data_IF_551931994790
#
_entry.id   IF_551931994790
#
_cell.length_a   1.000
_cell.length_b   1.000
_cell.length_c   1.000
_cell.angle_alpha   90.00
_cell.angle_beta   90.00
_cell.angle_gamma   90.00
#
_symmetry.space_group_name_H-M   'P 1'
#
loop_
_entity.id
_entity.type
_entity.pdbx_description
1 polymer ?
#
# COMPACT_ATOMS: atom_id res chain seq x y z
N UNK A 1 0.12 20.72 2.65
CA UNK A 1 0.45 19.29 2.57
C UNK A 1 1.62 18.34 2.08
N UNK A 2 1.68 18.14 3.22
CA UNK A 2 2.77 17.01 2.04
C UNK A 2 2.43 16.48 0.80
N UNK A 3 2.41 15.73 -0.03
CA UNK A 3 2.59 14.71 -1.21
C UNK A 3 2.95 13.61 -0.98
N UNK A 4 3.76 13.56 -0.26
CA UNK A 4 4.77 11.99 0.40
C UNK A 4 4.66 11.98 1.65
N UNK A 5 5.08 10.92 2.21
CA UNK A 5 5.32 10.34 3.36
C UNK A 5 6.30 9.70 3.43
N UNK A 6 7.43 9.89 4.52
CA UNK A 6 8.66 9.11 4.40
C UNK A 6 8.82 9.00 5.70
N UNK A 7 9.00 7.94 6.21
CA UNK A 7 9.68 7.30 7.35
C UNK A 7 10.92 6.20 7.28
N UNK A 8 11.68 5.96 8.60
CA UNK A 8 12.66 5.28 8.08
C UNK A 8 12.59 4.18 9.62
N UNK A 9 13.14 2.85 9.18
CA UNK A 9 12.35 1.83 10.14
C UNK A 9 14.13 1.02 10.11
N UNK A 10 14.37 0.16 11.37
CA UNK A 10 15.55 -0.54 11.16
C UNK A 10 14.73 -2.22 11.22
N UNK A 11 15.20 -2.81 10.47
CA UNK A 11 14.86 -4.36 9.85
C UNK A 11 15.03 -4.99 11.19
N UNK A 12 14.15 -5.26 11.94
CA UNK A 12 14.40 -6.69 13.14
C UNK A 12 14.39 -7.73 12.82
N UNK A 13 15.01 -8.62 13.77
CA UNK A 13 15.24 -10.19 13.87
C UNK A 13 13.99 -10.62 13.54
N UNK A 14 12.68 -10.54 14.10
CA UNK A 14 11.38 -10.97 14.07
C UNK A 14 11.11 -10.48 12.80
N UNK A 15 11.09 -10.14 12.14
CA UNK A 15 10.82 -9.78 10.62
C UNK A 15 11.33 -10.10 9.85
N UNK A 16 12.85 -11.12 10.09
CA UNK A 16 12.91 -11.72 9.15
C UNK A 16 12.79 -13.37 8.97
N UNK A 17 13.36 -14.21 7.75
CA UNK A 17 13.47 -15.16 7.71
C UNK A 17 15.09 -16.36 8.51
N UNK A 18 15.29 -16.96 8.34
CA UNK A 18 16.67 -17.74 8.62
C UNK A 18 17.86 -17.05 7.66
N UNK A 19 17.34 -17.07 7.26
CA UNK A 19 18.84 -15.74 6.23
C UNK A 19 18.88 -14.87 6.64
N UNK A 20 18.00 -14.18 7.32
CA UNK A 20 18.19 -12.77 7.65
C UNK A 20 17.63 -11.72 6.93
N UNK A 21 17.08 -12.15 5.91
CA UNK A 21 15.97 -11.54 4.52
C UNK A 21 14.72 -11.48 5.54
N UNK A 22 14.36 -10.06 5.47
CA UNK A 22 12.88 -9.35 5.77
C UNK A 22 12.06 -10.23 4.73
N UNK A 23 10.79 -10.83 5.55
CA UNK A 23 9.87 -11.27 5.36
C UNK A 23 9.63 -10.70 4.28
N UNK A 24 8.34 -10.94 3.29
CA UNK A 24 7.37 -10.20 2.35
C UNK A 24 6.20 -9.62 3.21
N UNK A 25 5.88 -10.70 4.40
CA UNK A 25 4.42 -10.35 5.01
C UNK A 25 5.13 -8.97 6.07
N UNK A 26 6.43 -9.61 6.39
CA UNK A 26 6.79 -8.07 7.41
C UNK A 26 6.89 -6.48 6.97
N UNK A 27 7.24 -6.82 5.13
CA UNK A 27 7.16 -5.68 4.09
C UNK A 27 5.85 -4.88 4.06
N UNK A 28 5.09 -6.24 3.91
CA UNK A 28 3.10 -5.66 3.60
C UNK A 28 2.88 -4.79 4.96
N UNK A 29 3.74 -5.05 5.90
CA UNK A 29 3.11 -3.91 7.30
C UNK A 29 3.28 -3.35 7.70
N UNK A 30 4.99 -2.96 6.43
CA UNK A 30 5.89 -1.97 6.92
C UNK A 30 4.62 -0.60 5.97
N UNK A 31 4.06 -1.14 4.66
CA UNK A 31 3.50 -0.27 3.67
C UNK A 31 2.04 0.16 4.21
N UNK A 32 1.71 -0.42 4.76
CA UNK A 32 0.50 -0.20 5.75
C UNK A 32 0.43 0.22 6.95
N UNK A 33 1.14 0.42 7.58
CA UNK A 33 1.38 1.37 8.26
C UNK A 33 1.99 2.56 7.95
N UNK A 34 3.03 2.98 7.17
CA UNK A 34 3.47 4.14 6.49
C UNK A 34 2.09 4.74 5.73
N UNK A 35 1.47 4.12 4.88
CA UNK A 35 0.00 4.20 4.23
C UNK A 35 -1.01 5.10 5.18
N UNK A 36 -1.28 4.22 6.40
CA UNK A 36 -2.19 4.55 7.30
C UNK A 36 -1.50 6.19 8.21
N UNK A 37 -0.43 6.06 8.25
CA UNK A 37 0.28 7.17 9.00
C UNK A 37 0.18 8.50 8.03
N UNK A 38 0.47 8.79 6.59
CA UNK A 38 0.24 9.16 5.56
C UNK A 38 -1.25 9.35 5.54
N UNK A 39 -1.89 8.52 5.25
CA UNK A 39 -3.55 8.82 5.32
C UNK A 39 -4.17 9.64 6.38
N UNK A 40 -3.80 8.98 8.00
CA UNK A 40 -4.11 10.24 8.60
C UNK A 40 -3.60 11.74 9.20
N UNK A 41 -2.41 11.43 8.32
CA UNK A 41 -1.98 13.03 8.09
C UNK A 41 -2.81 14.10 7.32
N UNK A 42 -3.68 13.45 6.04
CA UNK A 42 -4.34 13.76 4.94
C UNK A 42 -5.65 14.12 5.72
N UNK A 43 -6.57 13.43 7.02
CA UNK A 43 -7.44 13.18 7.32
C UNK A 43 -8.50 12.01 6.79
N UNK A 44 -7.68 11.30 6.27
CA UNK A 44 -8.01 10.12 6.07
C UNK A 44 -7.69 9.14 6.38
N UNK A 45 -7.27 8.66 7.96
CA UNK A 45 -7.01 7.57 8.35
C UNK A 45 -8.06 6.67 8.62
N UNK A 46 -8.03 5.79 9.52
CA UNK A 46 -8.83 4.76 9.59
C UNK A 46 -10.27 5.41 10.21
N UNK A 47 -10.24 5.60 11.61
CA UNK A 47 -11.05 6.49 12.47
C UNK A 47 -11.26 7.53 11.91
N UNK A 48 -11.05 8.46 11.42
CA UNK A 48 -12.09 9.48 10.59
C UNK A 48 -12.51 9.01 9.30
N UNK A 49 -11.84 7.87 8.83
CA UNK A 49 -12.89 7.27 7.44
C UNK A 49 -14.24 6.30 8.18
N UNK A 50 -13.67 5.34 9.12
CA UNK A 50 -14.99 4.94 10.05
C UNK A 50 -16.20 6.13 10.19
N UNK A 51 -15.68 7.26 11.29
CA UNK A 51 -16.37 8.10 11.57
C UNK A 51 -17.53 8.81 10.22
N UNK A 52 -16.92 8.75 9.19
CA UNK A 52 -17.44 9.32 7.95
C UNK A 52 -18.24 8.04 7.13
N UNK A 53 -18.55 7.00 8.01
CA UNK A 53 -19.06 5.92 7.55
C UNK A 53 -18.70 5.11 6.43
N UNK A 54 -17.14 5.26 6.32
CA UNK A 54 -16.17 4.48 4.98
C UNK A 54 -15.12 3.74 5.78
N UNK A 55 -14.71 2.87 5.01
CA UNK A 55 -13.17 2.40 5.13
C UNK A 55 -12.70 2.37 3.92
N UNK A 56 -11.60 1.93 3.56
CA UNK A 56 -10.93 1.25 2.94
C UNK A 56 -10.27 -0.13 2.70
N UNK A 57 -10.64 -0.71 1.95
CA UNK A 57 -9.87 -2.16 1.61
C UNK A 57 -9.00 -2.72 0.64
N UNK A 58 -8.26 -2.83 0.67
CA UNK A 58 -6.91 -3.16 0.03
C UNK A 58 -7.41 -4.41 -0.84
N UNK A 59 -7.40 -4.01 -2.63
CA UNK A 59 -8.39 -4.98 -3.47
C UNK A 59 -6.97 -5.71 -4.68
N UNK A 60 -5.82 -4.97 -4.73
CA UNK A 60 -4.74 -5.75 -5.46
C UNK A 60 -3.87 -4.75 -5.04
N UNK A 61 -2.72 -5.53 -5.25
CA UNK A 61 -1.29 -5.15 -4.65
C UNK A 61 -0.75 -5.96 -5.92
N UNK A 62 0.63 -5.07 -6.43
CA UNK A 62 2.17 -5.45 -7.21
C UNK A 62 3.11 -4.86 -6.73
N UNK A 63 4.11 -5.56 -6.48
CA UNK A 63 5.27 -5.67 -5.36
C UNK A 63 6.29 -6.20 -6.10
N UNK A 64 7.25 -5.28 -6.64
CA UNK A 64 8.75 -5.71 -7.12
C UNK A 64 9.67 -5.32 -6.12
N UNK A 65 10.47 -7.16 -5.76
CA UNK A 65 11.66 -6.94 -5.15
C UNK A 65 13.11 -6.84 -5.71
N UNK A 66 13.57 -5.96 -5.31
CA UNK A 66 15.04 -5.92 -6.20
C UNK A 66 15.86 -6.16 -5.23
N UNK A 67 16.37 -5.97 -3.88
CA UNK A 67 16.92 -6.58 -2.81
C UNK A 67 16.09 -6.90 -1.72
N UNK A 68 15.77 -8.42 -0.76
CA UNK A 68 15.52 -8.31 0.68
C UNK A 68 16.20 -7.40 1.60
N UNK A 69 15.39 -6.49 1.96
CA UNK A 69 16.15 -5.76 3.14
C UNK A 69 16.56 -6.72 4.33
N UNK A 70 17.70 -6.69 4.75
CA UNK A 70 18.59 -7.60 5.65
C UNK A 70 18.71 -6.74 7.01
N UNK A 71 18.09 -7.91 7.93
CA UNK A 71 18.31 -7.27 9.53
C UNK A 71 19.28 -6.74 9.89
N UNK A 72 18.94 -5.17 10.69
CA UNK A 72 19.27 -4.06 11.09
C UNK A 72 20.03 -3.24 9.86
N UNK A 73 19.55 -3.69 8.75
CA UNK A 73 19.70 -2.31 7.71
C UNK A 73 18.82 -1.52 8.05
N UNK A 74 18.69 0.06 7.89
CA UNK A 74 18.09 1.17 7.98
C UNK A 74 17.33 1.05 6.49
N UNK A 75 15.78 0.84 6.65
CA UNK A 75 14.81 1.21 5.50
C UNK A 75 14.46 2.61 5.46
N UNK A 76 14.82 3.59 4.56
CA UNK A 76 13.73 4.27 4.09
C UNK A 76 12.43 3.89 3.68
N UNK A 77 11.07 4.44 3.99
CA UNK A 77 10.16 3.66 3.16
C UNK A 77 9.52 5.41 2.65
N UNK A 78 8.99 5.50 1.70
CA UNK A 78 8.34 6.39 0.93
C UNK A 78 6.75 6.16 0.68
N UNK A 79 6.17 6.55 0.75
CA UNK A 79 4.76 6.09 0.33
C UNK A 79 4.02 8.12 -0.34
N UNK A 80 3.10 7.47 -1.33
CA UNK A 80 1.79 8.53 -2.09
C UNK A 80 0.68 8.36 -2.21
N UNK A 81 -0.76 9.36 -2.01
CA UNK A 81 -1.34 8.47 -2.95
C UNK A 81 -1.51 8.79 -4.49
N UNK A 82 -1.50 7.87 -5.65
CA UNK A 82 -1.53 8.30 -6.79
C UNK A 82 -2.98 8.80 -7.05
N UNK A 83 -3.06 9.35 -8.59
CA UNK A 83 -4.14 9.52 -9.28
C UNK A 83 -5.90 8.60 -8.82
N UNK A 84 -6.84 9.02 -8.01
CA UNK A 84 -8.16 8.47 -7.87
C UNK A 84 -9.00 8.41 -9.38
N UNK A 85 -10.02 7.04 -8.90
CA UNK A 85 -10.35 7.06 -10.32
C UNK A 85 -11.77 6.41 -9.95
N UNK A 86 -12.57 5.88 -10.85
CA UNK A 86 -14.00 5.77 -10.11
C UNK A 86 -14.40 5.01 -9.41
N UNK A 87 -13.15 3.27 -9.39
CA UNK A 87 -13.38 2.43 -8.79
C UNK A 87 -12.34 2.94 -7.73
N UNK A 88 -11.30 3.27 -7.14
CA UNK A 88 -10.13 3.06 -6.61
C UNK A 88 -9.39 4.17 -6.44
N UNK A 89 -8.45 4.09 -5.14
CA UNK A 89 -7.67 4.59 -4.91
C UNK A 89 -6.32 4.33 -4.42
N UNK A 90 -5.39 5.00 -5.56
CA UNK A 90 -3.98 4.03 -5.77
C UNK A 90 -2.99 4.40 -4.85
N UNK A 91 -2.25 3.79 -4.55
CA UNK A 91 -1.22 4.17 -3.23
C UNK A 91 0.21 3.32 -4.00
N UNK A 92 1.83 4.05 -4.02
CA UNK A 92 2.61 3.85 -4.52
C UNK A 92 3.46 3.53 -3.15
N UNK A 93 4.47 3.04 -2.87
CA UNK A 93 5.52 2.58 -1.54
C UNK A 93 7.02 2.14 -2.52
N UNK A 94 8.20 2.82 -2.32
CA UNK A 94 9.45 3.22 -2.45
C UNK A 94 10.32 2.70 -1.21
N UNK A 95 10.65 1.33 -1.08
CA UNK A 95 11.70 1.22 -0.36
C UNK A 95 13.24 1.69 -0.85
N UNK A 96 14.15 2.05 -0.06
CA UNK A 96 15.61 1.86 -0.21
C UNK A 96 16.58 2.07 0.98
N UNK A 97 17.63 1.93 1.05
CA UNK A 97 18.79 2.32 1.88
C UNK A 97 18.82 3.17 1.98
N UNK A 98 19.20 4.19 3.03
CA UNK A 98 19.65 5.60 3.20
C UNK A 98 20.25 6.38 2.18
N UNK A 99 21.32 5.19 1.26
CA UNK A 99 22.30 5.99 0.78
C UNK A 99 21.13 5.78 -1.00
N UNK A 100 20.00 5.10 -1.08
CA UNK A 100 19.64 5.48 -2.02
C UNK A 100 19.41 4.60 -2.83
N UNK A 101 20.06 3.05 -2.63
CA UNK A 101 20.16 2.01 -2.97
C UNK A 101 18.96 0.62 -3.21
N UNK A 102 17.93 0.79 -3.93
CA UNK A 102 16.41 0.26 -3.83
C UNK A 102 16.36 -0.87 -3.76
N UNK A 103 15.34 -1.25 -2.74
CA UNK A 103 15.31 -2.22 -2.26
C UNK A 103 13.66 -3.04 -2.64
N UNK A 104 12.43 -1.94 -2.95
CA UNK A 104 11.12 -2.93 -3.54
C UNK A 104 10.38 -1.30 -4.18
N UNK A 105 9.33 -1.63 -4.65
CA UNK A 105 8.62 -0.57 -5.18
C UNK A 105 7.57 -1.37 -4.92
N UNK A 106 5.70 -0.68 -4.55
CA UNK A 106 4.90 -1.29 -4.74
C UNK A 106 3.71 -0.82 -5.16
N UNK A 107 2.34 -0.87 -5.90
CA UNK A 107 1.34 0.07 -5.93
C UNK A 107 0.22 -0.97 -5.78
N UNK A 108 -0.76 -0.73 -5.33
CA UNK A 108 -1.58 -1.12 -4.64
C UNK A 108 -3.21 -0.29 -4.61
N UNK A 109 -4.19 -0.97 -4.97
CA UNK A 109 -5.39 -0.59 -5.46
C UNK A 109 -6.34 -0.38 -4.09
N UNK A 110 -6.51 0.41 -3.31
CA UNK A 110 -7.40 0.33 -2.77
C UNK A 110 -9.04 0.97 -3.40
N UNK A 111 -9.78 0.52 -2.57
CA UNK A 111 -11.43 0.67 -2.62
C UNK A 111 -11.95 0.90 -1.43
N UNK A 112 -12.90 2.19 -1.65
CA UNK A 112 -13.75 2.55 -0.39
C UNK A 112 -15.09 2.33 -0.65
N UNK A 113 -15.04 1.82 1.18
CA UNK A 113 -16.88 1.07 1.06
C UNK A 113 -16.94 1.75 2.26
N UNK A 114 -18.63 1.54 1.91
CA UNK A 114 -19.81 1.95 2.60
C UNK A 114 -19.88 1.03 3.98
N UNK A 115 -19.86 1.66 5.24
CA UNK A 115 -19.94 0.58 6.77
C UNK A 115 -21.17 0.00 6.31
N UNK A 116 -22.34 0.96 6.22
CA UNK A 116 -24.15 0.04 6.63
C UNK A 116 -24.00 -0.50 5.37
N UNK A 117 -24.37 -0.18 4.15
CA UNK A 117 -24.70 -0.49 2.48
C UNK A 117 -23.19 -2.09 2.28
N UNK A 118 -22.37 -1.87 2.59
CA UNK A 118 -21.02 -2.96 2.19
C UNK A 118 -21.20 -2.67 0.88
N UNK A 119 -20.90 -1.26 -0.03
CA UNK A 119 -20.93 -1.18 -1.38
C UNK A 119 -19.98 -0.19 -1.67
N UNK A 120 -19.59 -0.64 -2.47
CA UNK A 120 -18.09 0.25 -3.24
C UNK A 120 -18.25 1.91 -3.62
N UNK A 121 -17.81 2.57 -2.65
CA UNK A 121 -18.46 4.00 -2.95
C UNK A 121 -16.95 4.69 -4.09
N UNK A 122 -17.62 5.24 -5.13
CA UNK A 122 -16.67 6.48 -5.99
C UNK A 122 -15.52 7.07 -5.38
N UNK A 123 -14.10 6.95 -5.37
CA UNK A 123 -13.59 8.07 -4.46
C UNK A 123 -13.23 9.38 -5.26
N UNK A 124 -14.19 9.72 -5.89
CA UNK A 124 -14.02 10.38 -6.71
C UNK A 124 -15.49 11.58 -6.44
N UNK A 125 -16.35 10.90 -5.36
CA UNK A 125 -17.14 11.47 -5.15
C UNK A 125 -17.04 12.28 -3.51
N UNK A 126 -15.78 12.12 -2.89
CA UNK A 126 -15.89 11.75 -1.90
C UNK A 126 -14.48 12.95 -1.42
N UNK A 127 -14.49 14.06 -1.19
CA UNK A 127 -13.36 14.93 -1.25
C UNK A 127 -12.47 13.51 0.73
N UNK A 128 -11.30 13.27 0.16
CA UNK A 128 -10.17 12.91 0.90
C UNK A 128 -9.17 13.70 1.46
N UNK A 129 -9.29 14.61 0.93
CA UNK A 129 -8.18 15.74 1.17
C UNK A 129 -6.66 15.50 0.49
N UNK A 130 -6.59 14.52 -0.25
CA UNK A 130 -5.23 14.09 -0.93
C UNK A 130 -5.06 14.88 -2.01
N UNK A 131 -3.72 15.04 -1.83
CA UNK A 131 -2.95 16.19 -2.87
C UNK A 131 -2.73 15.53 -3.85
N UNK A 132 -3.10 16.88 -4.92
CA UNK A 132 -2.86 16.15 -6.40
C UNK A 132 -1.14 15.81 -6.63
N UNK A 133 -0.77 14.46 -6.90
CA UNK A 133 0.39 13.83 -7.22
C UNK A 133 0.99 13.47 -8.69
N UNK A 134 0.03 14.54 -10.18
CA UNK A 134 0.41 14.15 -10.85
C UNK A 134 1.53 14.38 -11.69
N UNK A 135 2.34 14.65 -10.68
CA UNK A 135 3.56 15.79 -11.07
C UNK A 135 4.39 14.38 -10.75
N UNK A 136 4.50 13.29 -9.87
CA UNK A 136 5.23 12.11 -9.26
C UNK A 136 5.22 11.10 -10.42
N UNK A 137 6.13 10.67 -10.37
CA UNK A 137 6.47 9.13 -11.63
C UNK A 137 6.26 8.25 -10.73
N UNK A 138 5.34 7.44 -11.01
CA UNK A 138 4.85 5.83 -10.94
C UNK A 138 6.38 4.90 -10.63
N UNK A 139 6.79 4.48 -9.59
CA UNK A 139 7.86 3.55 -9.61
C UNK A 139 7.38 2.18 -10.06
N UNK A 140 6.50 1.93 -9.73
CA UNK A 140 5.65 0.36 -10.82
C UNK A 140 4.75 0.50 -11.15
N UNK A 141 4.29 -0.20 -12.50
CA UNK A 141 2.93 -0.56 -12.98
C UNK A 141 1.57 -0.88 -12.06
N UNK A 142 0.69 -0.25 -11.57
CA UNK A 142 -0.99 -0.63 -10.93
C UNK A 142 -0.86 -2.38 -11.45
N UNK A 143 -1.72 -3.12 -10.51
CA UNK A 143 -1.75 -4.38 -10.96
C UNK A 143 -3.23 -4.46 -11.47
N UNK A 144 -2.88 -5.08 -12.84
CA UNK A 144 -4.05 -5.49 -13.78
C UNK A 144 -5.36 -6.42 -13.19
N UNK A 145 -6.38 -5.74 -13.76
CA UNK A 145 -7.34 -7.42 -13.56
C UNK A 145 -6.55 -8.78 -13.59
N UNK A 146 -6.76 -9.41 -13.03
CA UNK A 146 -6.50 -10.73 -13.06
C UNK A 146 -7.16 -11.60 -13.25
N UNK A 147 -6.79 -12.64 -15.07
CA UNK A 147 -7.88 -12.82 -15.74
C UNK A 147 -8.31 -14.11 -14.92
N UNK A 148 -10.23 -14.80 -14.98
CA UNK A 148 -10.74 -15.64 -14.13
C UNK A 148 -9.66 -17.06 -14.76
N UNK A 149 -9.65 -17.79 -13.57
CA UNK A 149 -8.73 -19.05 -13.75
C UNK A 149 -10.05 -19.83 -14.46
N UNK A 150 -9.31 -20.19 -15.28
CA UNK A 150 -10.01 -21.91 -16.39
C UNK A 150 -9.63 -22.89 -16.40
N UNK A 151 -11.03 -23.41 -15.40
CA UNK A 151 -10.20 -24.71 -15.27
C UNK A 151 -11.84 -25.06 -14.17
N UNK A 152 -11.60 -26.54 -13.42
CA UNK A 152 -12.22 -26.86 -12.57
C UNK A 152 -11.61 -26.51 -11.21
N UNK A 153 -12.89 -26.10 -10.07
CA UNK A 153 -12.21 -25.92 -8.94
C UNK A 153 -11.38 -26.43 -8.26
N UNK A 154 -10.04 -25.81 -7.79
CA UNK A 154 -9.04 -27.06 -7.48
C UNK A 154 -9.90 -27.95 -5.71
N UNK A 155 -9.55 -28.99 -5.88
CA UNK A 155 -10.26 -29.59 -4.87
C UNK A 155 -9.48 -29.32 -3.60
N UNK A 156 -10.74 -29.43 -2.37
CA UNK A 156 -10.29 -28.74 -0.86
C UNK A 156 -9.56 -30.16 -0.33
N UNK A 157 -8.55 -30.09 -0.07
CA UNK A 157 -8.42 -31.77 0.24
C UNK A 157 -9.22 -31.23 2.29
N UNK A 158 -10.15 -32.39 2.42
CA UNK A 158 -10.56 -32.52 3.89
C UNK A 158 -9.70 -33.18 4.56
#
# INVERSE_FOLDING_TARGET
MNKTYTESFQVRATDCDFERRMRLDALFIAMQEGGERHALSLGAGYDQMMARGLFFALARIHVSTFRAPRQNETVVHTTWPGEMNRFFCPRYHVFTLQDGTPLAAAGALWVMLDTKQRRIVSPQKVDLGFPDNSDLTAPIALPTRMPALKGEAPQVFS
#
